data_IF_541804952615
#
_entry.id   IF_541804952615
#
_cell.length_a   1.000
_cell.length_b   1.000
_cell.length_c   1.000
_cell.angle_alpha   90.00
_cell.angle_beta   90.00
_cell.angle_gamma   90.00
#
_symmetry.space_group_name_H-M   'P 1'
#
loop_
_entity.id
_entity.type
_entity.pdbx_description
1 polymer ?
#
# COMPACT_ATOMS: atom_id res chain seq x y z
N UNK A 1 6.35 -13.30 -4.41
CA UNK A 1 5.53 -12.38 -3.68
C UNK A 1 4.60 -13.02 -2.71
N UNK A 2 4.35 -12.50 -1.38
CA UNK A 2 3.43 -13.04 -0.40
C UNK A 2 2.37 -12.34 -0.48
N UNK A 3 1.17 -13.16 -0.58
CA UNK A 3 -0.08 -12.95 -0.80
C UNK A 3 -0.79 -12.12 0.31
N UNK A 4 0.16 -11.47 1.33
CA UNK A 4 -0.93 -10.84 2.46
C UNK A 4 -0.28 -9.22 1.68
N UNK A 5 0.79 -8.74 0.79
CA UNK A 5 0.89 -7.50 0.60
C UNK A 5 -0.11 -6.72 -0.05
N UNK A 6 -1.40 -7.80 -0.30
CA UNK A 6 -2.30 -6.92 -0.78
C UNK A 6 -3.53 -6.52 -0.27
N UNK A 7 -3.78 -6.83 1.24
CA UNK A 7 -4.47 -7.00 1.68
C UNK A 7 -4.68 -5.58 2.49
N UNK A 8 -3.78 -4.28 2.85
CA UNK A 8 -4.93 -2.99 2.56
C UNK A 8 -5.53 -2.97 1.70
N UNK A 9 -4.73 -3.17 0.26
CA UNK A 9 -5.64 -2.52 -0.57
C UNK A 9 -7.17 -3.01 -0.67
N UNK A 10 -7.23 -4.35 -0.46
CA UNK A 10 -8.33 -5.14 -0.52
C UNK A 10 -9.16 -4.53 0.74
N UNK A 11 -8.46 -4.26 1.70
CA UNK A 11 -9.62 -3.54 3.13
C UNK A 11 -10.35 -2.72 2.63
N UNK A 12 -9.39 -1.39 1.96
CA UNK A 12 -10.22 -0.46 1.57
C UNK A 12 -10.61 -0.41 0.19
N UNK A 13 -10.56 -1.59 -0.37
CA UNK A 13 -11.85 -1.42 -1.59
C UNK A 13 -13.35 -1.88 -0.89
N UNK A 14 -12.99 -3.17 -0.01
CA UNK A 14 -14.27 -3.59 0.64
C UNK A 14 -14.37 -2.59 1.68
N UNK A 15 -14.21 -1.81 2.11
CA UNK A 15 -14.78 -0.53 3.15
C UNK A 15 -15.50 0.63 2.06
N UNK A 16 -15.28 0.74 0.63
CA UNK A 16 -16.16 1.41 -0.17
C UNK A 16 -16.87 0.21 -0.62
N UNK A 17 -17.37 -0.87 -0.49
CA UNK A 17 -18.31 -1.83 -0.84
C UNK A 17 -18.32 -1.95 -2.34
N UNK A 18 -16.57 -1.87 -2.62
CA UNK A 18 -16.51 -2.76 -4.16
C UNK A 18 -16.86 -4.18 -3.83
N UNK A 19 -17.23 -4.42 -4.99
CA UNK A 19 -17.41 -6.27 -5.04
C UNK A 19 -16.31 -7.33 -5.25
N UNK A 20 -16.13 -8.18 -4.71
CA UNK A 20 -14.97 -8.72 -5.09
C UNK A 20 -14.53 -9.46 -6.00
N UNK A 21 -15.11 -9.57 -7.16
CA UNK A 21 -15.35 -9.60 -8.79
C UNK A 21 -14.48 -8.36 -8.79
N UNK A 22 -15.14 -7.32 -8.75
CA UNK A 22 -14.10 -6.00 -9.23
C UNK A 22 -12.71 -5.58 -8.91
N UNK A 23 -12.70 -5.96 -7.35
CA UNK A 23 -11.16 -5.77 -6.54
C UNK A 23 -10.29 -6.91 -6.75
N UNK A 24 -10.45 -8.18 -7.35
CA UNK A 24 -9.38 -8.96 -7.98
C UNK A 24 -9.39 -9.04 -9.39
N UNK A 25 -10.67 -8.36 -10.51
CA UNK A 25 -10.15 -7.85 -11.78
C UNK A 25 -9.10 -6.93 -11.82
N UNK A 26 -9.86 -6.03 -10.79
CA UNK A 26 -8.63 -4.66 -10.83
C UNK A 26 -6.88 -5.17 -10.13
N UNK A 27 -6.59 -6.28 -9.30
CA UNK A 27 -5.34 -6.74 -8.81
C UNK A 27 -5.16 -7.57 -9.71
N UNK A 28 -5.90 -8.31 -10.90
CA UNK A 28 -5.26 -8.90 -11.71
C UNK A 28 -4.63 -8.22 -13.02
N UNK A 29 -5.44 -7.24 -13.50
CA UNK A 29 -4.90 -5.98 -14.59
C UNK A 29 -3.86 -5.77 -13.96
N UNK A 30 -3.29 -5.53 -12.83
CA UNK A 30 -1.98 -4.83 -12.56
C UNK A 30 -0.89 -5.48 -12.37
N UNK A 31 -1.27 -6.77 -11.49
CA UNK A 31 -0.35 -7.64 -11.13
C UNK A 31 -0.07 -9.17 -11.82
N UNK A 32 -1.39 -8.93 -12.94
CA UNK A 32 -1.53 -10.57 -13.64
C UNK A 32 -1.55 -11.93 -12.61
N UNK A 33 -0.24 -12.94 -12.99
CA UNK A 33 -0.60 -13.98 -12.19
C UNK A 33 -0.20 -13.80 -10.81
N UNK A 34 0.61 -12.69 -10.40
CA UNK A 34 0.77 -12.48 -8.66
C UNK A 34 -0.08 -11.78 -8.34
N UNK A 35 -0.99 -11.95 -8.84
CA UNK A 35 -2.62 -11.28 -8.01
C UNK A 35 -2.85 -12.52 -7.15
N UNK A 36 -3.73 -11.97 -5.74
CA UNK A 36 -4.56 -13.64 -5.66
C UNK A 36 -5.45 -13.65 -6.18
N UNK A 37 -5.86 -14.84 -6.01
CA UNK A 37 -7.14 -15.80 -6.64
C UNK A 37 -8.58 -15.09 -6.15
N UNK A 38 -9.26 -14.83 -7.09
CA UNK A 38 -11.17 -14.46 -6.60
C UNK A 38 -11.36 -15.18 -5.30
N UNK A 39 -11.24 -16.16 -5.28
CA UNK A 39 -11.48 -17.04 -4.09
C UNK A 39 -10.96 -16.08 -2.58
N UNK A 40 -9.26 -15.62 -2.80
CA UNK A 40 -8.94 -15.08 -1.75
C UNK A 40 -9.37 -14.00 -1.30
N UNK A 41 -9.42 -13.28 -2.45
CA UNK A 41 -10.00 -11.66 -2.70
C UNK A 41 -11.46 -12.02 -2.00
N UNK A 42 -12.23 -12.73 -2.36
CA UNK A 42 -13.74 -12.65 -2.12
C UNK A 42 -13.62 -13.20 0.10
N UNK A 43 -12.73 -14.14 -0.16
CA UNK A 43 -12.50 -14.69 1.44
C UNK A 43 -12.39 -13.51 2.69
N UNK A 44 -11.55 -12.49 2.23
CA UNK A 44 -10.94 -11.68 3.07
C UNK A 44 -12.11 -10.61 3.15
N UNK A 45 -12.52 -9.99 1.49
CA UNK A 45 -13.60 -9.49 1.42
C UNK A 45 -14.71 -9.11 2.63
N UNK A 46 -14.69 -10.80 2.67
CA UNK A 46 -16.09 -11.62 4.00
C UNK A 46 -15.42 -10.80 5.72
N UNK A 47 -14.08 -11.33 5.53
CA UNK A 47 -13.69 -11.18 6.83
C UNK A 47 -14.11 -9.68 7.12
N UNK A 48 -13.11 -8.42 6.04
CA UNK A 48 -13.03 -7.39 6.60
C UNK A 48 -14.73 -6.46 6.64
N UNK A 49 -15.76 -7.36 6.14
CA UNK A 49 -16.78 -7.00 6.04
C UNK A 49 -17.67 -6.91 7.77
N UNK A 50 -16.90 -8.54 8.03
CA UNK A 50 -17.20 -8.53 9.65
C UNK A 50 -16.39 -8.19 10.36
N UNK A 51 -15.91 -7.42 10.52
CA UNK A 51 -15.09 -6.34 11.32
C UNK A 51 -14.25 -7.30 11.99
N UNK A 52 -13.31 -8.25 11.15
CA UNK A 52 -12.54 -9.34 11.38
C UNK A 52 -10.85 -8.68 11.00
N UNK A 53 -10.12 -7.56 11.68
CA UNK A 53 -9.05 -7.21 11.91
C UNK A 53 -8.62 -8.76 12.50
N UNK A 54 -7.33 -8.65 11.51
CA UNK A 54 -6.47 -10.04 12.30
C UNK A 54 -5.76 -8.94 12.89
N UNK A 55 -4.85 -10.02 13.72
CA UNK A 55 -3.55 -9.79 14.06
C UNK A 55 -2.33 -9.76 13.47
N UNK A 56 -2.47 -9.55 12.30
CA UNK A 56 -1.28 -9.31 11.52
C UNK A 56 -1.65 -7.88 10.65
N UNK A 57 -3.17 -7.07 10.81
CA UNK A 57 -2.92 -5.75 10.28
C UNK A 57 -3.16 -4.85 11.17
N UNK A 58 -3.32 -5.21 13.09
CA UNK A 58 -2.83 -4.65 14.40
C UNK A 58 -1.97 -4.25 14.01
N UNK A 59 -1.08 -3.20 15.11
CA UNK A 59 -0.15 -2.80 15.44
C UNK A 59 0.94 -4.19 16.15
N UNK A 60 1.76 -5.12 15.94
CA UNK A 60 2.60 -5.97 16.66
C UNK A 60 2.79 -4.89 18.13
N UNK A 61 1.91 -5.83 19.22
CA UNK A 61 2.10 -5.89 20.43
C UNK A 61 3.68 -5.65 21.45
N UNK A 62 4.49 -6.66 21.14
CA UNK A 62 6.04 -6.36 20.77
C UNK A 62 6.39 -5.65 20.31
N UNK A 63 6.22 -5.03 19.23
CA UNK A 63 6.61 -3.38 18.55
C UNK A 63 6.23 -1.96 19.30
N UNK A 64 7.38 -1.47 19.75
CA UNK A 64 7.13 0.15 20.08
C UNK A 64 6.46 0.98 18.95
N UNK A 65 6.03 1.87 19.23
CA UNK A 65 4.87 2.64 17.84
C UNK A 65 6.22 3.50 17.70
N UNK A 66 7.57 3.53 17.79
CA UNK A 66 8.27 4.41 17.26
C UNK A 66 9.26 3.93 16.12
N UNK A 67 9.00 2.59 15.58
CA UNK A 67 9.86 2.39 14.68
C UNK A 67 9.77 3.25 13.16
N UNK A 68 10.94 3.64 13.36
CA UNK A 68 11.37 4.37 11.75
C UNK A 68 12.06 3.74 10.71
N UNK A 69 11.11 3.79 9.87
CA UNK A 69 11.62 2.89 8.69
C UNK A 69 12.38 4.20 7.47
N UNK A 70 13.89 3.67 7.84
CA UNK A 70 15.26 4.59 8.33
C UNK A 70 15.77 3.86 6.35
N UNK A 71 15.29 3.26 5.65
CA UNK A 71 15.69 2.96 4.27
C UNK A 71 14.52 2.59 3.42
N UNK A 72 13.57 2.97 3.00
CA UNK A 72 12.74 2.91 1.72
C UNK A 72 13.23 3.04 0.59
N UNK A 73 13.56 2.14 -0.20
CA UNK A 73 13.85 2.08 -1.29
C UNK A 73 12.24 1.65 -2.23
N UNK A 74 11.99 2.97 -2.80
CA UNK A 74 10.58 2.72 -3.84
C UNK A 74 10.74 3.32 -5.02
N UNK A 75 9.75 2.89 -5.94
CA UNK A 75 9.31 3.43 -7.40
C UNK A 75 7.89 4.02 -7.14
N UNK A 76 7.41 4.92 -7.23
CA UNK A 76 6.11 5.29 -7.72
C UNK A 76 5.48 5.80 -9.29
N UNK A 77 4.88 4.80 -9.34
CA UNK A 77 3.83 5.45 -11.54
C UNK A 77 2.75 5.36 -10.77
N UNK A 78 2.02 6.09 -12.01
CA UNK A 78 0.49 6.68 -11.66
C UNK A 78 0.15 4.95 -12.88
N UNK A 79 -1.01 5.13 -12.04
CA UNK A 79 -1.69 3.81 -12.84
C UNK A 79 -2.46 4.22 -14.28
N UNK A 80 -2.48 5.12 -14.58
CA UNK A 80 -3.01 5.99 -15.80
C UNK A 80 -2.20 5.24 -17.23
N UNK A 81 -1.03 6.09 -16.80
CA UNK A 81 -0.07 5.95 -17.81
C UNK A 81 1.09 5.53 -17.66
N UNK A 82 1.53 4.72 -16.06
CA UNK A 82 2.75 4.17 -16.48
C UNK A 82 4.06 5.95 -15.79
N UNK A 83 3.60 6.76 -15.57
CA UNK A 83 4.53 7.59 -15.40
C UNK A 83 4.82 7.55 -14.56
N UNK A 84 6.41 7.58 -13.74
CA UNK A 84 7.05 7.90 -12.67
C UNK A 84 6.68 9.16 -12.00
N UNK A 85 6.38 8.86 -11.02
CA UNK A 85 6.45 10.39 -10.39
C UNK A 85 7.39 10.58 -9.39
N UNK A 86 7.80 9.45 -8.85
CA UNK A 86 8.37 9.41 -7.10
C UNK A 86 9.41 8.37 -7.57
N UNK A 87 11.32 8.51 -7.17
CA UNK A 87 11.47 7.14 -7.12
C UNK A 87 12.71 7.57 -6.18
N UNK A 88 13.31 6.73 -4.89
CA UNK A 88 14.53 6.89 -4.20
C UNK A 88 15.43 6.52 -5.01
N UNK A 89 15.48 6.05 -6.05
CA UNK A 89 16.69 5.63 -6.50
C UNK A 89 17.42 6.96 -7.67
N UNK A 90 16.44 7.58 -7.83
CA UNK A 90 16.47 8.87 -8.42
C UNK A 90 17.14 10.04 -7.45
N UNK A 91 16.52 10.36 -6.07
CA UNK A 91 17.02 11.06 -5.21
C UNK A 91 18.24 10.54 -4.49
N UNK A 92 18.72 9.47 -5.00
CA UNK A 92 19.81 8.77 -4.24
C UNK A 92 20.06 8.38 -3.01
N UNK A 93 18.80 8.51 -2.25
CA UNK A 93 18.86 7.99 -0.77
C UNK A 93 17.14 7.73 -0.41
N UNK A 94 17.21 6.91 0.77
CA UNK A 94 16.22 6.24 0.75
C UNK A 94 15.48 7.61 1.79
N UNK A 95 13.70 6.97 1.40
CA UNK A 95 12.61 7.86 2.32
C UNK A 95 12.35 7.66 3.79
N UNK A 96 12.61 8.57 4.42
CA UNK A 96 12.32 8.21 6.10
C UNK A 96 11.38 8.63 6.89
N UNK A 97 10.63 7.84 7.16
CA UNK A 97 9.72 8.42 7.89
C UNK A 97 8.89 7.42 8.99
N UNK A 98 8.05 7.82 10.48
CA UNK A 98 7.68 6.85 11.13
C UNK A 98 6.51 6.74 10.35
N UNK A 99 6.17 5.51 10.85
CA UNK A 99 4.52 4.54 9.89
C UNK A 99 3.48 5.22 11.14
N UNK A 100 2.76 5.54 11.11
CA UNK A 100 1.69 5.62 11.30
C UNK A 100 1.39 7.09 12.23
N UNK A 101 1.83 7.76 11.68
CA UNK A 101 2.20 9.25 12.44
C UNK A 101 1.77 10.67 11.41
N UNK A 102 1.19 9.89 10.37
CA UNK A 102 0.87 10.67 9.59
C UNK A 102 1.64 12.19 8.84
N UNK A 103 3.46 11.70 8.55
CA UNK A 103 3.96 11.92 8.04
C UNK A 103 4.23 11.76 6.25
N UNK A 104 3.64 10.46 6.15
CA UNK A 104 3.09 10.28 4.64
C UNK A 104 1.75 9.97 4.34
N UNK A 105 1.79 9.73 3.01
CA UNK A 105 0.17 9.81 2.83
C UNK A 105 -0.42 8.84 3.28
N UNK A 106 -1.42 8.60 3.83
CA UNK A 106 -1.91 7.72 4.55
C UNK A 106 -2.39 5.97 3.97
N UNK A 107 -2.11 6.08 2.65
CA UNK A 107 -1.66 4.80 2.21
C UNK A 107 -0.46 4.10 2.36
N UNK A 108 0.48 5.28 2.57
CA UNK A 108 1.97 4.38 3.27
C UNK A 108 1.67 4.32 4.80
N UNK A 109 1.05 5.11 5.64
CA UNK A 109 1.10 5.12 6.82
C UNK A 109 0.09 3.56 7.22
N UNK A 110 -0.79 3.10 6.45
CA UNK A 110 -1.25 2.03 6.39
C UNK A 110 -1.00 0.69 5.74
N UNK A 111 -0.63 0.90 4.43
CA UNK A 111 -0.18 -0.47 3.62
C UNK A 111 1.15 -0.37 3.91
N UNK A 112 1.96 -0.13 4.95
CA UNK A 112 3.50 0.13 5.00
C UNK A 112 3.47 -1.00 7.02
N UNK A 113 2.18 -0.52 7.53
CA UNK A 113 2.46 -0.87 8.84
C UNK A 113 2.84 -2.52 9.06
N UNK A 114 3.62 -2.86 9.86
CA UNK A 114 4.13 -4.00 10.35
C UNK A 114 4.90 -4.75 9.15
N UNK A 115 5.43 -4.07 8.21
CA UNK A 115 6.81 -4.92 7.58
C UNK A 115 7.83 -5.04 8.36
N UNK A 116 8.26 -6.04 7.86
CA UNK A 116 9.69 -6.53 8.56
C UNK A 116 11.39 -5.89 7.72
N UNK A 117 12.04 -5.90 7.87
CA UNK A 117 13.25 -5.62 7.21
C UNK A 117 13.28 -6.79 6.30
N UNK A 118 13.85 -5.77 5.16
CA UNK A 118 14.20 -6.69 3.84
C UNK A 118 12.75 -7.04 3.38
N UNK A 119 11.92 -6.74 3.76
CA UNK A 119 10.26 -7.23 2.84
C UNK A 119 10.14 -6.14 2.04
N UNK A 120 9.26 -6.58 0.89
CA UNK A 120 8.82 -5.61 -0.45
C UNK A 120 7.39 -5.97 -0.73
N UNK A 121 6.70 -4.76 0.12
CA UNK A 121 5.38 -4.65 -0.91
C UNK A 121 5.37 -3.85 -2.11
N UNK A 122 3.97 -4.34 -2.72
CA UNK A 122 3.43 -3.64 -4.11
C UNK A 122 1.70 -2.86 -3.51
N UNK A 123 2.28 -1.73 -3.45
CA UNK A 123 0.37 -1.15 -2.96
C UNK A 123 -0.45 -0.49 -4.29
N UNK A 124 -1.05 -0.71 -4.49
CA UNK A 124 -2.38 0.19 -5.16
C UNK A 124 -2.89 1.12 -4.11
N UNK A 125 -2.79 2.37 -4.34
CA UNK A 125 -3.11 3.19 -3.10
C UNK A 125 -4.52 4.57 -4.00
N UNK A 126 -5.45 4.14 -3.58
CA UNK A 126 -6.66 4.71 -4.43
C UNK A 126 -6.45 6.42 -4.15
N UNK A 127 -6.65 7.45 -4.43
CA UNK A 127 -6.37 8.60 -4.75
C UNK A 127 -6.92 9.32 -2.95
N UNK A 128 -7.96 8.73 -2.22
CA UNK A 128 -8.22 9.16 -1.40
C UNK A 128 -7.43 8.91 -0.06
N UNK A 129 -6.36 7.53 -0.55
CA UNK A 129 -5.24 7.17 0.70
C UNK A 129 -3.83 7.84 -0.15
N UNK A 130 -4.11 9.18 -0.98
CA UNK A 130 -3.13 9.50 -1.91
C UNK A 130 -3.38 11.29 -1.61
N UNK A 131 -2.97 11.68 -2.58
CA UNK A 131 -3.25 12.92 -2.97
C UNK A 131 -5.17 13.94 -3.66
N UNK A 132 -5.61 12.85 -3.32
CA UNK A 132 -7.20 12.95 -3.47
C UNK A 132 -7.87 13.59 -4.87
N UNK A 133 -8.64 14.41 -4.74
CA UNK A 133 -9.15 15.55 -5.85
C UNK A 133 -8.31 16.47 -6.51
N UNK A 134 -7.65 16.72 -5.60
CA UNK A 134 -6.67 18.29 -6.10
C UNK A 134 -5.26 17.40 -6.42
N UNK A 135 -4.46 16.24 -6.32
CA UNK A 135 -3.29 15.85 -7.03
C UNK A 135 -2.50 16.68 -6.23
N UNK A 136 -1.23 16.66 -6.91
CA UNK A 136 -0.07 17.41 -6.31
C UNK A 136 0.93 17.91 -7.65
N UNK A 137 1.41 19.02 -7.50
CA UNK A 137 2.70 20.03 -7.91
C UNK A 137 2.34 19.48 -9.59
N UNK A 138 1.33 19.58 -10.09
CA UNK A 138 1.40 18.93 -11.76
C UNK A 138 1.86 17.74 -12.07
N UNK A 139 2.53 17.03 -11.23
CA UNK A 139 3.18 15.74 -11.41
C UNK A 139 1.98 14.86 -11.31
N UNK A 140 1.20 15.16 -9.88
CA UNK A 140 0.19 13.94 -9.65
C UNK A 140 -0.99 15.06 -10.12
N UNK A 141 -1.96 14.29 -10.83
CA UNK A 141 -3.19 14.33 -11.83
C UNK A 141 -4.35 14.29 -10.52
N UNK A 142 -5.47 15.28 -10.25
CA UNK A 142 -6.25 14.97 -9.66
C UNK A 142 -6.86 13.80 -9.96
N UNK A 143 -7.17 12.94 -8.80
CA UNK A 143 -7.98 11.73 -8.99
C UNK A 143 -7.12 10.52 -9.00
N UNK A 144 -5.80 10.57 -9.05
CA UNK A 144 -4.91 9.47 -9.50
C UNK A 144 -4.56 8.41 -8.33
N UNK A 145 -4.85 7.30 -9.28
CA UNK A 145 -4.43 6.04 -8.17
C UNK A 145 -2.84 5.59 -8.72
N UNK A 146 -2.28 5.36 -7.03
CA UNK A 146 -0.88 5.40 -7.79
C UNK A 146 -0.17 3.74 -7.08
N UNK A 147 0.62 3.32 -8.35
CA UNK A 147 1.10 2.50 -8.14
C UNK A 147 2.36 2.38 -7.25
N UNK A 148 2.84 1.83 -5.77
CA UNK A 148 4.03 1.42 -5.50
C UNK A 148 4.47 0.25 -5.47
N UNK A 149 6.07 0.57 -5.89
CA UNK A 149 6.88 -0.73 -5.32
C UNK A 149 7.96 -0.40 -4.21
N UNK A 150 7.64 -1.10 -2.97
CA UNK A 150 8.75 -0.47 -1.55
C UNK A 150 9.47 -1.68 -1.12
N UNK A 151 10.85 -1.29 -0.94
CA UNK A 151 11.10 -2.42 0.32
C UNK A 151 11.54 -1.52 1.78
N UNK A 152 11.18 -2.36 2.01
CA UNK A 152 11.43 -1.89 3.88
C UNK A 152 13.24 -2.17 3.78
N UNK A 153 14.52 -1.78 4.10
CA UNK A 153 15.44 -2.30 4.21
C UNK A 153 15.54 -2.02 5.60
N UNK A 154 15.57 -1.58 6.48
CA UNK A 154 15.79 -0.96 8.05
C UNK A 154 15.17 -0.51 8.83
N UNK A 155 14.38 -0.57 10.01
CA UNK A 155 13.65 -0.20 10.72
C UNK A 155 14.73 0.16 12.03
N UNK A 156 14.26 1.39 12.40
CA UNK A 156 15.22 2.01 13.54
C UNK A 156 14.21 2.24 14.78
N UNK A 157 14.74 1.76 15.51
CA UNK A 157 13.64 1.70 16.97
C UNK A 157 13.92 2.62 18.50
#
# INVERSE_FOLDING_TARGET
>A
MNKENYRFYIKVRTALNIQSKLIHDELYSVFSDQAPSYNTVAKWSRWFREGREDVEDQPRLDRSVTETTSENIEEGVLKSNGEKFDSSYDRGHPFVFKIGYGQAIKGWDQGLLNMCEGEQRKLIIPPSYAYGDVGAGGVIPPGATLLMDVVCEKIET
#
